data_IF_410418963364
#
_entry.id   IF_410418963364
#
_cell.length_a   1.000
_cell.length_b   1.000
_cell.length_c   1.000
_cell.angle_alpha   90.00
_cell.angle_beta   90.00
_cell.angle_gamma   90.00
#
_symmetry.space_group_name_H-M   'P 1'
#
loop_
_entity.id
_entity.type
_entity.pdbx_description
1 polymer ?
#
# COMPACT_ATOMS: atom_id res chain seq x y z
N UNK A 1 -5.29 -6.47 26.29
CA UNK A 1 -5.40 -7.18 24.65
C UNK A 1 -5.64 -6.02 23.77
N UNK A 2 -4.85 -5.38 22.93
CA UNK A 2 -5.18 -4.05 21.96
C UNK A 2 -5.37 -4.78 20.99
N UNK A 3 -6.50 -4.88 20.41
CA UNK A 3 -7.12 -5.17 19.22
C UNK A 3 -6.17 -4.83 17.86
N UNK A 4 -4.75 -4.37 17.65
CA UNK A 4 -4.29 -3.59 17.43
C UNK A 4 -4.10 -1.78 17.03
N UNK A 5 -5.03 -1.46 17.43
CA UNK A 5 -5.52 0.04 17.65
C UNK A 5 -4.11 0.92 18.07
N UNK A 6 -3.54 0.20 19.20
CA UNK A 6 -2.32 1.21 19.53
C UNK A 6 -1.28 1.16 18.02
N UNK A 7 -1.14 -0.17 16.97
CA UNK A 7 -0.82 0.46 15.96
C UNK A 7 -1.25 1.46 14.38
N UNK A 8 -1.96 2.06 15.32
CA UNK A 8 -2.82 2.33 14.33
C UNK A 8 -1.87 3.84 13.28
N UNK A 9 -0.52 4.37 13.96
CA UNK A 9 -0.05 4.71 12.51
C UNK A 9 0.60 3.73 11.71
N UNK A 10 1.20 3.16 12.24
CA UNK A 10 1.60 2.21 11.12
C UNK A 10 0.78 1.48 10.57
N UNK A 11 -0.30 1.43 10.77
CA UNK A 11 -1.35 0.91 9.94
C UNK A 11 -1.85 1.57 8.79
N UNK A 12 -1.75 3.15 9.19
CA UNK A 12 -1.80 3.89 8.23
C UNK A 12 -0.86 4.22 6.94
N UNK A 13 0.75 4.32 7.87
CA UNK A 13 1.79 4.22 7.17
C UNK A 13 2.15 3.28 5.70
N UNK A 14 1.62 1.84 6.29
CA UNK A 14 1.97 0.55 5.62
C UNK A 14 0.71 0.75 4.45
N UNK A 15 -0.44 0.93 4.46
CA UNK A 15 -1.38 0.98 3.51
C UNK A 15 -1.74 2.36 2.87
N UNK A 16 -1.02 3.29 3.37
CA UNK A 16 -1.05 4.55 2.45
C UNK A 16 0.36 4.40 1.63
N UNK A 17 1.22 3.99 2.51
CA UNK A 17 2.55 4.05 1.38
C UNK A 17 2.21 2.86 -0.18
N UNK A 18 1.73 1.91 0.37
CA UNK A 18 1.43 0.39 -0.65
C UNK A 18 0.64 1.27 -2.16
N UNK A 19 -0.45 1.79 -1.60
CA UNK A 19 -1.42 2.61 -2.08
C UNK A 19 -0.78 3.81 -3.17
N UNK A 20 0.19 4.66 -2.48
CA UNK A 20 0.76 5.58 -3.46
C UNK A 20 2.19 5.26 -4.28
N UNK A 21 2.42 4.03 -4.00
CA UNK A 21 3.73 2.98 -4.87
C UNK A 21 2.72 2.51 -6.14
N UNK A 22 1.86 2.04 -5.67
CA UNK A 22 0.80 1.29 -6.96
C UNK A 22 0.21 2.61 -7.73
N UNK A 23 -0.34 3.32 -7.51
CA UNK A 23 -1.02 4.57 -7.94
C UNK A 23 0.14 5.27 -8.67
N UNK A 24 1.54 5.14 -8.43
CA UNK A 24 2.55 5.76 -9.14
C UNK A 24 3.12 5.07 -10.40
N UNK A 25 2.83 3.43 -10.24
CA UNK A 25 3.18 2.60 -11.14
C UNK A 25 1.88 2.95 -12.45
N UNK A 26 0.71 2.87 -11.76
CA UNK A 26 -0.57 3.19 -12.79
C UNK A 26 -0.24 4.56 -13.60
N UNK A 27 -0.19 5.43 -12.63
CA UNK A 27 -0.56 7.41 -13.51
C UNK A 27 1.04 6.87 -14.42
N UNK A 28 2.18 6.56 -13.92
CA UNK A 28 3.48 6.83 -14.69
C UNK A 28 3.48 5.90 -16.00
N UNK A 29 2.96 4.45 -16.31
CA UNK A 29 2.55 3.88 -16.97
C UNK A 29 1.31 4.45 -18.11
N UNK A 30 0.39 5.44 -17.87
CA UNK A 30 -0.20 6.41 -17.94
C UNK A 30 0.10 7.44 -18.90
N UNK A 31 1.19 8.37 -17.79
CA UNK A 31 2.03 9.08 -18.48
C UNK A 31 3.40 8.56 -19.72
N UNK A 32 3.90 7.74 -19.60
CA UNK A 32 4.42 7.14 -20.41
C UNK A 32 3.57 6.89 -21.63
N UNK A 33 2.65 6.50 -21.82
CA UNK A 33 1.58 6.05 -22.65
C UNK A 33 0.65 7.30 -23.41
N UNK A 34 0.63 8.46 -22.82
CA UNK A 34 0.75 10.12 -23.20
C UNK A 34 1.98 10.68 -23.97
N UNK A 35 3.37 9.86 -24.36
CA UNK A 35 3.97 10.52 -24.67
C UNK A 35 4.12 11.78 -26.04
N UNK A 36 2.81 11.23 -26.56
CA UNK A 36 2.73 12.24 -28.01
C UNK A 36 1.34 13.41 -27.42
N UNK A 37 1.23 13.32 -26.32
CA UNK A 37 0.52 14.27 -25.97
C UNK A 37 0.71 14.80 -24.46
N UNK A 38 1.85 16.23 -24.97
CA UNK A 38 2.71 16.64 -23.29
C UNK A 38 1.31 17.50 -22.81
N UNK A 39 0.44 18.13 -23.00
CA UNK A 39 -0.65 18.58 -22.36
C UNK A 39 -1.52 17.74 -21.48
N UNK A 40 -1.84 16.42 -22.32
CA UNK A 40 -2.11 15.27 -21.12
C UNK A 40 -1.40 15.05 -20.25
N UNK A 41 0.22 14.55 -20.52
CA UNK A 41 1.04 14.78 -19.61
C UNK A 41 1.04 15.28 -18.69
N UNK A 42 0.98 16.55 -18.86
CA UNK A 42 0.77 17.82 -17.91
C UNK A 42 0.01 17.77 -16.59
N UNK A 43 -1.27 17.39 -17.20
CA UNK A 43 -2.32 17.72 -16.18
C UNK A 43 -2.63 16.28 -15.52
N UNK A 44 -1.98 15.35 -16.17
CA UNK A 44 -1.22 13.96 -15.30
C UNK A 44 -0.12 14.02 -14.23
N UNK A 45 0.33 14.52 -14.58
CA UNK A 45 1.63 15.10 -13.39
C UNK A 45 1.21 15.95 -12.33
N UNK A 46 0.23 17.17 -13.24
CA UNK A 46 -0.48 17.87 -12.08
C UNK A 46 -1.18 17.55 -10.89
N UNK A 47 -1.97 15.94 -11.36
CA UNK A 47 -2.92 15.19 -10.62
C UNK A 47 -2.17 14.00 -10.01
N UNK A 48 -0.96 13.72 -9.97
CA UNK A 48 0.18 13.42 -9.41
C UNK A 48 0.80 14.13 -7.83
N UNK A 49 -0.01 15.26 -7.69
CA UNK A 49 -0.01 15.66 -6.28
C UNK A 49 -0.61 14.74 -5.34
N UNK A 50 -1.49 14.15 -6.06
CA UNK A 50 -2.54 14.03 -4.65
C UNK A 50 -1.85 12.37 -4.08
N UNK A 51 -0.80 11.70 -5.30
CA UNK A 51 0.32 10.38 -4.51
C UNK A 51 0.96 11.20 -3.53
N UNK A 52 1.90 12.52 -3.68
CA UNK A 52 2.75 12.49 -3.07
C UNK A 52 1.86 13.38 -1.38
N UNK A 53 1.31 14.48 -1.93
CA UNK A 53 0.39 14.47 0.11
C UNK A 53 0.31 13.18 0.78
N UNK A 54 -0.46 11.84 0.09
CA UNK A 54 -0.47 10.58 0.21
C UNK A 54 -0.41 10.19 1.44
N UNK A 55 1.38 10.08 0.50
CA UNK A 55 2.75 9.66 0.92
C UNK A 55 3.87 10.70 1.85
N UNK A 56 3.05 12.44 2.32
CA UNK A 56 3.32 12.70 2.94
C UNK A 56 2.63 12.58 4.43
N UNK A 57 1.24 12.11 4.22
CA UNK A 57 0.68 11.86 5.29
C UNK A 57 1.04 10.37 6.02
N UNK A 58 1.26 9.71 4.92
CA UNK A 58 1.87 8.06 5.07
C UNK A 58 3.24 8.24 6.19
N UNK A 59 3.94 8.99 5.78
CA UNK A 59 5.01 9.28 6.67
C UNK A 59 5.19 10.33 8.08
N UNK A 60 3.92 11.25 7.92
CA UNK A 60 3.41 12.23 9.53
C UNK A 60 3.08 10.73 10.04
N UNK A 61 2.36 10.07 9.71
CA UNK A 61 1.69 9.08 10.57
C UNK A 61 2.83 8.10 10.85
N UNK A 62 4.21 7.55 10.38
CA UNK A 62 5.65 6.87 10.88
C UNK A 62 6.01 7.53 11.91
N UNK A 63 6.23 8.98 11.74
CA UNK A 63 6.96 10.34 12.84
C UNK A 63 5.72 9.83 14.01
N UNK A 64 5.07 10.19 13.87
CA UNK A 64 3.86 9.85 15.35
C UNK A 64 3.93 8.93 15.59
N UNK A 65 4.51 8.04 15.13
CA UNK A 65 4.48 6.40 16.66
C UNK A 65 6.20 6.37 17.05
N UNK A 66 6.90 7.22 16.47
CA UNK A 66 8.40 7.23 17.12
C UNK A 66 8.28 8.43 18.29
N UNK A 67 8.51 7.52 19.24
CA UNK A 67 8.64 7.91 20.68
C UNK A 67 9.71 9.21 20.75
N UNK A 68 10.64 9.15 20.13
CA UNK A 68 11.68 10.70 19.51
C UNK A 68 11.44 11.17 18.32
N UNK A 69 10.84 11.63 17.53
CA UNK A 69 11.37 11.93 16.70
C UNK A 69 12.19 12.80 16.30
N UNK A 70 13.40 13.58 16.71
CA UNK A 70 14.32 14.41 16.86
C UNK A 70 15.51 12.52 16.53
N UNK A 71 15.15 11.90 16.97
CA UNK A 71 16.24 10.77 17.02
C UNK A 71 15.91 9.64 15.74
N UNK A 72 14.82 10.09 14.82
CA UNK A 72 14.85 9.17 14.35
C UNK A 72 15.93 9.22 13.25
N UNK A 73 16.43 10.15 12.72
CA UNK A 73 18.38 10.34 12.16
C UNK A 73 18.45 9.18 12.57
N UNK A 74 18.72 8.74 13.89
CA UNK A 74 19.61 7.90 14.44
C UNK A 74 19.50 6.11 13.89
N UNK A 75 18.09 6.23 13.16
CA UNK A 75 17.83 4.73 12.68
C UNK A 75 18.24 4.90 11.36
N UNK A 76 19.43 5.87 10.87
CA UNK A 76 19.72 5.87 9.68
C UNK A 76 21.54 5.37 9.74
N UNK A 77 21.79 5.34 11.09
CA UNK A 77 23.02 4.60 11.41
C UNK A 77 23.62 3.20 10.93
N UNK A 78 21.84 2.75 10.88
CA UNK A 78 22.12 1.29 10.70
C UNK A 78 21.77 0.35 9.37
N UNK A 79 21.88 1.17 8.08
CA UNK A 79 21.93 0.66 7.20
C UNK A 79 22.18 0.05 6.44
N UNK A 80 21.49 -1.35 5.76
CA UNK A 80 22.07 -2.22 5.85
C UNK A 80 22.28 -3.62 6.86
N UNK A 81 22.38 -3.13 7.75
CA UNK A 81 22.32 -4.31 8.96
C UNK A 81 20.71 -4.47 9.95
N UNK A 82 20.02 -3.64 9.49
CA UNK A 82 18.70 -3.02 10.45
C UNK A 82 17.52 -3.22 9.44
N UNK A 83 16.45 -4.10 9.57
CA UNK A 83 15.34 -4.04 8.77
C UNK A 83 14.52 -2.83 8.40
N UNK A 84 14.53 -2.22 10.02
CA UNK A 84 13.87 -1.01 10.35
C UNK A 84 14.21 0.51 9.76
N UNK A 85 16.14 0.27 9.88
CA UNK A 85 16.71 0.87 9.24
C UNK A 85 16.36 1.35 7.52
N UNK A 86 16.57 0.28 6.80
CA UNK A 86 16.37 0.14 5.91
C UNK A 86 15.27 0.22 5.15
N UNK A 87 13.82 0.27 5.94
CA UNK A 87 12.25 0.79 6.05
C UNK A 87 12.65 2.08 5.78
N UNK A 88 13.33 2.71 6.41
CA UNK A 88 13.17 4.49 6.70
C UNK A 88 14.11 4.79 5.19
N UNK A 89 15.15 4.31 5.64
CA UNK A 89 15.49 4.62 4.27
C UNK A 89 15.42 4.75 2.46
N UNK A 90 14.70 3.44 2.40
CA UNK A 90 14.24 3.02 1.47
C UNK A 90 13.11 4.17 0.95
N UNK A 91 12.20 3.99 2.25
CA UNK A 91 10.96 5.19 1.98
C UNK A 91 11.31 6.59 1.69
N UNK A 92 12.43 7.02 2.67
CA UNK A 92 12.93 8.41 2.39
C UNK A 92 13.53 8.35 0.96
N UNK A 93 14.03 7.67 0.22
CA UNK A 93 14.82 7.42 -0.82
C UNK A 93 13.81 7.61 -2.30
N UNK A 94 12.70 6.28 -1.70
CA UNK A 94 11.65 6.70 -2.79
C UNK A 94 10.70 7.96 -2.84
N UNK A 95 10.27 8.72 -1.61
CA UNK A 95 9.65 10.42 -1.32
C UNK A 95 10.41 10.94 -2.46
N UNK A 96 11.84 11.41 -1.95
CA UNK A 96 12.75 12.39 -2.54
C UNK A 96 12.58 12.00 -4.10
N UNK A 97 13.76 10.87 -4.19
CA UNK A 97 13.45 10.37 -6.12
C UNK A 97 12.50 11.19 -6.77
N UNK A 98 11.23 10.48 -6.39
CA UNK A 98 9.70 10.11 -7.07
C UNK A 98 9.08 11.93 -6.63
N UNK A 99 9.32 12.19 -5.16
CA UNK A 99 8.70 13.96 -5.09
C UNK A 99 9.60 14.73 -6.19
N UNK A 100 11.05 14.79 -6.00
CA UNK A 100 11.87 15.51 -6.93
C UNK A 100 11.47 15.67 -8.43
N UNK A 101 11.25 14.22 -8.63
CA UNK A 101 10.76 13.81 -10.33
C UNK A 101 9.43 14.72 -10.52
N UNK A 102 8.58 14.60 -9.64
CA UNK A 102 7.55 15.46 -9.85
C UNK A 102 7.61 16.73 -9.75
N UNK A 103 8.32 17.29 -8.93
CA UNK A 103 8.50 18.81 -8.79
C UNK A 103 8.83 19.79 -10.04
N UNK A 104 10.16 19.10 -10.48
CA UNK A 104 10.77 19.25 -11.47
C UNK A 104 9.71 19.08 -13.21
N UNK A 105 9.05 17.71 -12.66
CA UNK A 105 8.17 17.76 -14.15
C UNK A 105 6.33 18.58 -14.19
N UNK A 106 6.04 19.10 -12.84
CA UNK A 106 5.51 19.93 -12.61
C UNK A 106 5.60 21.46 -13.41
N UNK A 107 6.99 21.84 -13.71
CA UNK A 107 7.81 23.02 -14.52
C UNK A 107 6.97 23.03 -15.98
N UNK A 108 7.18 21.58 -16.45
CA UNK A 108 7.14 21.33 -17.67
C UNK A 108 8.44 21.77 -18.96
N UNK A 109 9.55 21.53 -18.08
CA UNK A 109 10.60 21.82 -18.54
C UNK A 109 11.92 20.62 -18.62
N UNK A 110 11.27 19.10 -17.97
CA UNK A 110 11.72 18.02 -18.16
C UNK A 110 11.90 17.81 -19.46
N UNK A 111 13.39 17.00 -19.34
CA UNK A 111 13.63 16.55 -20.79
C UNK A 111 13.28 14.92 -21.15
N UNK A 112 12.29 14.64 -21.79
CA UNK A 112 11.70 13.61 -22.26
C UNK A 112 12.10 12.10 -21.67
N UNK A 113 13.18 11.86 -22.26
CA UNK A 113 13.75 10.91 -22.15
C UNK A 113 14.52 10.74 -20.05
N UNK A 114 14.97 12.01 -19.48
CA UNK A 114 15.32 11.96 -18.91
C UNK A 114 14.07 11.52 -17.53
N UNK A 115 13.50 12.44 -17.76
CA UNK A 115 11.84 12.45 -17.23
C UNK A 115 11.07 10.74 -17.39
N UNK A 116 11.33 10.23 -18.30
CA UNK A 116 11.18 8.51 -18.23
C UNK A 116 11.80 8.08 -17.67
N UNK A 117 13.30 7.98 -17.42
CA UNK A 117 14.06 7.12 -17.30
C UNK A 117 13.96 7.45 -15.39
N UNK A 118 13.97 8.36 -15.20
CA UNK A 118 13.77 9.35 -13.87
C UNK A 118 12.46 8.75 -12.82
N UNK A 119 11.59 8.65 -14.00
CA UNK A 119 9.88 7.84 -13.33
C UNK A 119 10.00 6.33 -13.59
N UNK A 120 10.88 5.58 -13.77
CA UNK A 120 11.25 4.05 -14.13
C UNK A 120 11.70 3.85 -12.68
N UNK A 121 12.89 4.29 -12.49
CA UNK A 121 13.62 4.84 -11.16
C UNK A 121 12.99 4.43 -9.94
N UNK A 122 11.92 5.51 -10.03
CA UNK A 122 10.69 5.93 -8.75
C UNK A 122 9.96 4.63 -8.49
N UNK A 123 9.34 4.26 -9.60
CA UNK A 123 8.51 3.14 -9.61
C UNK A 123 9.71 1.79 -9.01
N UNK A 124 10.69 1.59 -9.36
CA UNK A 124 11.41 0.67 -8.47
C UNK A 124 11.72 0.64 -7.08
N UNK A 125 12.27 1.77 -6.91
CA UNK A 125 12.37 2.25 -5.90
C UNK A 125 11.19 2.39 -4.70
N UNK A 126 10.16 2.40 -5.01
CA UNK A 126 8.81 2.19 -4.78
C UNK A 126 8.49 0.51 -4.05
N UNK A 127 8.88 -0.13 -5.19
CA UNK A 127 8.30 -1.80 -5.28
C UNK A 127 9.65 -2.20 -3.93
N UNK A 128 11.04 -1.47 -4.24
CA UNK A 128 11.91 -1.62 -3.04
C UNK A 128 11.32 -1.71 -1.93
N UNK A 129 10.87 -0.28 -1.46
CA UNK A 129 10.29 0.36 -0.29
C UNK A 129 9.23 -0.74 0.53
N UNK A 130 8.37 -1.52 -0.26
CA UNK A 130 7.21 -1.89 -0.20
C UNK A 130 7.89 -3.45 0.66
N UNK A 131 8.60 -3.95 -0.37
CA UNK A 131 9.80 -4.60 0.11
C UNK A 131 10.63 -4.92 1.71
N UNK A 132 10.78 -3.51 1.56
CA UNK A 132 11.53 -3.13 2.92
C UNK A 132 10.71 -3.37 4.24
N UNK A 133 9.29 -2.88 4.03
CA UNK A 133 8.38 -2.99 5.01
C UNK A 133 8.48 -4.34 4.65
N UNK A 134 7.79 -4.74 4.73
CA UNK A 134 7.85 -6.54 4.95
C UNK A 134 9.08 -7.22 5.40
N UNK A 135 10.38 -6.88 5.36
CA UNK A 135 11.38 -6.97 5.83
C UNK A 135 11.25 -6.89 7.58
N UNK A 136 10.82 -5.86 8.18
CA UNK A 136 10.62 -5.19 9.20
C UNK A 136 9.78 -6.22 10.21
N UNK A 137 8.85 -7.09 9.91
CA UNK A 137 8.04 -7.65 9.76
C UNK A 137 8.25 -9.50 10.20
N UNK A 138 9.23 -9.87 9.23
CA UNK A 138 9.69 -11.06 9.31
C UNK A 138 10.65 -11.18 10.36
N UNK A 139 10.25 -11.51 11.82
CA UNK A 139 10.82 -11.52 12.89
C UNK A 139 10.70 -12.71 13.35
N UNK A 140 11.93 -13.65 13.27
CA UNK A 140 11.29 -14.87 13.70
C UNK A 140 10.94 -15.13 15.24
N UNK A 141 11.20 -14.41 15.81
CA UNK A 141 10.67 -14.30 17.25
C UNK A 141 9.05 -14.06 17.35
N UNK A 142 8.46 -13.75 16.37
CA UNK A 142 6.96 -13.11 16.26
C UNK A 142 6.15 -14.46 15.04
N UNK A 143 6.02 -15.53 15.25
CA UNK A 143 5.62 -16.70 14.37
C UNK A 143 4.14 -16.39 13.35
N UNK A 144 3.52 -15.57 13.88
CA UNK A 144 2.58 -14.91 13.38
C UNK A 144 2.83 -14.42 12.30
N UNK A 145 3.58 -13.44 12.16
CA UNK A 145 4.55 -12.78 11.12
C UNK A 145 5.39 -13.03 10.22
N UNK A 146 5.92 -14.14 10.86
CA UNK A 146 6.96 -14.59 10.43
C UNK A 146 6.88 -15.93 9.03
N UNK A 147 6.25 -15.39 7.58
CA UNK A 147 5.96 -16.19 6.68
C UNK A 147 5.60 -15.32 5.55
N UNK A 148 5.55 -16.50 4.35
CA UNK A 148 5.35 -15.39 3.17
C UNK A 148 4.00 -14.95 2.91
N UNK A 149 2.82 -15.38 3.51
CA UNK A 149 1.82 -14.58 3.60
C UNK A 149 2.12 -12.68 4.34
N UNK A 150 3.02 -12.70 5.18
CA UNK A 150 2.96 -11.37 4.95
C UNK A 150 3.62 -10.58 3.77
N UNK A 151 4.50 -10.74 3.09
CA UNK A 151 4.94 -10.36 2.29
C UNK A 151 4.12 -10.54 0.94
N UNK A 152 3.69 -11.30 0.34
CA UNK A 152 2.34 -11.31 -0.40
C UNK A 152 1.28 -10.53 -0.25
N UNK A 153 0.54 -10.73 1.30
CA UNK A 153 -0.24 -9.29 1.38
C UNK A 153 0.33 -8.21 1.45
N UNK A 154 1.30 -7.43 1.62
CA UNK A 154 2.01 -6.30 1.42
C UNK A 154 1.74 -5.96 -0.05
N UNK A 155 2.42 -6.70 -0.58
CA UNK A 155 2.13 -6.68 -2.46
C UNK A 155 0.63 -6.53 -2.81
N UNK A 156 -0.06 -7.24 -2.40
CA UNK A 156 -1.47 -7.28 -2.48
C UNK A 156 -2.04 -5.75 -2.43
N UNK A 157 -1.70 -5.50 -1.34
CA UNK A 157 -2.61 -4.42 -0.98
C UNK A 157 -1.90 -3.15 -1.85
N UNK A 158 -1.09 -3.07 -2.64
CA UNK A 158 -0.45 -2.48 -4.02
C UNK A 158 -1.35 -2.40 -4.78
N UNK A 159 -1.31 -3.97 -5.06
CA UNK A 159 -2.09 -4.27 -6.31
C UNK A 159 -3.69 -4.85 -6.44
N UNK A 160 -4.12 -4.18 -5.06
CA UNK A 160 -5.39 -3.80 -4.85
C UNK A 160 -5.78 -1.96 -5.12
N UNK A 161 -5.37 -1.27 -4.30
CA UNK A 161 -5.32 -0.09 -3.95
C UNK A 161 -4.71 0.92 -5.22
N UNK A 162 -3.47 0.44 -5.03
CA UNK A 162 -2.98 1.34 -6.26
C UNK A 162 -3.49 1.45 -7.70
N UNK A 163 -4.11 -0.07 -8.20
CA UNK A 163 -4.52 0.71 -9.60
C UNK A 163 -6.05 1.28 -9.18
N UNK A 164 -6.87 1.35 -8.19
CA UNK A 164 -7.63 1.93 -8.56
C UNK A 164 -7.62 3.57 -8.22
N UNK A 165 -6.78 3.65 -7.21
CA UNK A 165 -6.25 5.21 -6.86
C UNK A 165 -5.59 6.28 -7.99
N UNK A 166 -4.70 5.03 -8.99
CA UNK A 166 -4.06 5.56 -10.24
C UNK A 166 -5.21 5.63 -11.32
N UNK A 167 -6.40 4.81 -11.06
CA UNK A 167 -7.45 5.03 -12.81
C UNK A 167 -8.20 6.81 -11.84
N UNK A 168 -8.02 6.57 -10.33
CA UNK A 168 -8.89 7.45 -10.24
C UNK A 168 -8.29 9.47 -10.93
N UNK A 169 -6.65 8.97 -10.56
CA UNK A 169 -5.97 10.22 -11.13
C UNK A 169 -5.92 10.33 -12.36
N UNK A 170 -5.60 9.57 -13.18
CA UNK A 170 -6.09 9.74 -14.81
C UNK A 170 -7.35 9.96 -14.76
N UNK A 171 -8.49 9.99 -14.14
CA UNK A 171 -9.72 10.00 -14.71
C UNK A 171 -9.73 11.40 -13.98
N UNK A 172 -9.20 12.04 -13.00
CA UNK A 172 -9.38 13.19 -13.10
C UNK A 172 -8.97 14.28 -13.68
N UNK A 173 -7.60 13.70 -14.24
CA UNK A 173 -6.85 14.47 -15.13
C UNK A 173 -7.21 14.39 -16.78
N UNK A 174 -8.36 13.39 -17.08
CA UNK A 174 -9.32 13.54 -18.12
C UNK A 174 -8.56 12.90 -19.20
N UNK A 175 -7.51 11.39 -18.98
CA UNK A 175 -6.56 10.75 -19.70
C UNK A 175 -7.68 9.78 -19.99
N UNK A 176 -7.72 8.94 -21.54
CA UNK A 176 -8.81 8.05 -21.97
C UNK A 176 -7.79 7.24 -21.41
N UNK A 177 -7.90 6.17 -20.69
CA UNK A 177 -6.98 5.07 -20.19
C UNK A 177 -8.48 3.69 -20.21
N UNK A 178 -7.49 2.27 -20.88
CA UNK A 178 -7.85 1.33 -21.01
C UNK A 178 -8.05 0.69 -19.40
N UNK A 179 -9.04 0.87 -18.91
CA UNK A 179 -8.89 0.44 -17.23
C UNK A 179 -8.94 -0.83 -17.21
N UNK A 180 -9.46 -1.82 -18.04
CA UNK A 180 -9.71 -3.15 -17.68
C UNK A 180 -8.38 -4.11 -17.16
N UNK A 181 -7.11 -4.01 -17.97
CA UNK A 181 -6.11 -4.45 -17.97
C UNK A 181 -5.86 -4.65 -16.43
N UNK A 182 -5.49 -2.82 -15.96
CA UNK A 182 -4.92 -2.92 -14.50
C UNK A 182 -6.65 -3.68 -13.25
N UNK A 183 -7.68 -3.30 -13.84
CA UNK A 183 -8.94 -3.89 -13.04
C UNK A 183 -8.85 -5.41 -13.19
N UNK A 184 -8.17 -6.18 -14.31
CA UNK A 184 -7.94 -7.80 -14.19
C UNK A 184 -7.13 -8.18 -12.83
N UNK A 185 -6.30 -7.07 -13.26
CA UNK A 185 -4.79 -7.21 -12.09
C UNK A 185 -5.01 -6.95 -10.70
N UNK A 186 -6.13 -6.09 -10.45
CA UNK A 186 -7.07 -6.31 -9.17
C UNK A 186 -7.52 -7.03 -8.89
N UNK A 187 -8.65 -7.75 -9.62
CA UNK A 187 -9.36 -8.62 -9.35
C UNK A 187 -8.25 -10.42 -9.35
N UNK A 188 -7.28 -10.13 -10.07
CA UNK A 188 -6.61 -11.29 -9.83
C UNK A 188 -6.06 -11.22 -8.06
N UNK A 189 -5.56 -9.91 -7.90
CA UNK A 189 -4.60 -9.71 -6.77
C UNK A 189 -5.84 -10.35 -5.87
N UNK A 190 -7.61 -10.08 -5.76
CA UNK A 190 -8.39 -9.96 -4.83
C UNK A 190 -8.85 -11.92 -4.84
N UNK A 191 -8.54 -12.30 -5.45
CA UNK A 191 -8.67 -13.65 -5.45
C UNK A 191 -7.37 -14.61 -5.07
N UNK A 192 -6.46 -14.35 -4.98
CA UNK A 192 -4.76 -14.51 -4.50
C UNK A 192 -5.26 -13.99 -2.80
N UNK A 193 -5.51 -12.36 -2.72
CA UNK A 193 -5.71 -12.28 -1.16
C UNK A 193 -7.35 -13.33 -0.37
N UNK A 194 -7.79 -13.48 -0.65
CA UNK A 194 -8.77 -14.82 -0.38
C UNK A 194 -8.64 -16.09 0.02
N UNK A 195 -7.73 -16.10 -0.79
CA UNK A 195 -6.83 -17.64 -0.97
C UNK A 195 -5.72 -17.31 0.44
N UNK A 196 -4.88 -16.14 0.52
CA UNK A 196 -4.08 -16.26 1.47
C UNK A 196 -4.57 -15.84 3.20
N UNK A 197 -6.13 -15.21 2.91
CA UNK A 197 -6.43 -14.79 4.19
C UNK A 197 -7.24 -16.08 4.78
N UNK A 198 -7.94 -17.51 3.74
CA UNK A 198 -7.98 -18.33 4.11
C UNK A 198 -7.40 -19.38 4.56
N UNK A 199 -5.37 -19.16 4.49
CA UNK A 199 -4.50 -20.14 4.42
C UNK A 199 -3.63 -19.96 5.38
N UNK A 200 -3.83 -18.44 5.88
CA UNK A 200 -3.45 -17.39 7.16
C UNK A 200 -4.30 -17.86 8.84
N UNK A 201 -5.88 -18.05 8.25
CA UNK A 201 -7.03 -18.61 9.14
C UNK A 201 -6.45 -19.97 9.81
N UNK A 202 -6.29 -20.79 8.72
CA UNK A 202 -6.13 -22.38 9.67
C UNK A 202 -4.57 -22.12 10.00
N UNK A 203 -3.71 -21.00 9.81
CA UNK A 203 -2.65 -21.23 10.58
C UNK A 203 -2.79 -20.88 11.69
N UNK A 204 -3.27 -19.87 11.60
CA UNK A 204 -3.80 -18.96 13.28
C UNK A 204 -3.89 -19.87 13.96
N UNK A 205 -4.58 -21.07 14.09
CA UNK A 205 -5.23 -22.34 14.50
C UNK A 205 -4.06 -22.83 14.86
N UNK A 206 -2.81 -22.96 14.43
CA UNK A 206 -2.01 -24.27 15.07
C UNK A 206 -0.95 -23.56 15.39
N UNK A 207 -0.77 -22.17 15.43
CA UNK A 207 0.38 -21.52 16.06
C UNK A 207 -0.06 -21.13 17.59
N UNK A 208 0.58 -21.75 18.70
CA UNK A 208 0.35 -21.30 20.43
C UNK A 208 1.64 -20.98 21.10
N UNK A 209 2.00 -20.36 21.92
CA UNK A 209 2.70 -20.30 22.83
C UNK A 209 2.26 -20.74 23.85
N UNK A 210 3.53 -20.59 25.12
CA UNK A 210 3.24 -21.47 26.49
C UNK A 210 2.06 -20.85 27.26
N UNK A 211 1.87 -19.65 27.00
CA UNK A 211 0.81 -18.82 27.34
C UNK A 211 -0.87 -18.87 27.11
N UNK A 212 -0.84 -18.34 25.54
CA UNK A 212 -1.81 -18.43 24.95
C UNK A 212 -1.76 -19.49 23.36
N UNK A 213 -2.92 -18.87 22.80
CA UNK A 213 -2.95 -19.69 20.92
C UNK A 213 -3.37 -18.38 20.31
N UNK A 214 -2.75 -18.06 19.17
CA UNK A 214 -3.06 -17.29 17.91
C UNK A 214 -4.64 -16.34 17.50
N UNK A 215 -5.70 -17.91 17.59
CA UNK A 215 -6.44 -17.42 17.83
C UNK A 215 -7.69 -16.48 18.30
N UNK A 216 -6.85 -16.35 19.63
CA UNK A 216 -7.19 -16.17 21.12
C UNK A 216 -7.18 -14.65 21.27
N UNK A 217 -5.98 -14.00 19.93
CA UNK A 217 -5.43 -12.58 20.07
C UNK A 217 -6.99 -12.00 19.29
N UNK A 218 -7.43 -12.33 18.24
CA UNK A 218 -8.15 -11.56 17.37
C UNK A 218 -9.61 -12.44 17.57
N UNK A 219 -10.33 -12.44 18.42
CA UNK A 219 -11.26 -13.06 18.47
C UNK A 219 -12.82 -13.23 17.43
N UNK A 220 -12.54 -11.64 16.99
CA UNK A 220 -13.55 -11.60 15.69
C UNK A 220 -12.79 -11.86 14.62
N UNK A 221 -11.50 -12.39 14.40
CA UNK A 221 -10.96 -12.88 12.80
C UNK A 221 -11.76 -12.81 11.98
N UNK A 222 -12.84 -13.82 11.88
CA UNK A 222 -13.72 -13.97 10.76
C UNK A 222 -14.56 -12.81 10.83
N UNK A 223 -14.96 -12.54 11.51
CA UNK A 223 -15.91 -11.30 11.22
C UNK A 223 -15.30 -9.93 10.67
N UNK A 224 -13.93 -9.67 10.86
CA UNK A 224 -13.31 -8.56 10.46
C UNK A 224 -13.25 -9.19 8.80
N UNK A 225 -12.08 -10.09 8.72
CA UNK A 225 -12.04 -10.65 7.29
C UNK A 225 -12.97 -10.67 6.39
N UNK A 226 -14.21 -10.89 6.82
CA UNK A 226 -15.66 -10.77 6.27
C UNK A 226 -15.68 -9.30 5.32
N UNK A 227 -15.61 -8.57 6.76
CA UNK A 227 -15.80 -6.92 6.45
C UNK A 227 -15.23 -6.29 5.33
N UNK A 228 -13.87 -6.61 5.76
CA UNK A 228 -12.91 -6.65 4.96
C UNK A 228 -13.37 -6.97 3.35
N UNK A 229 -13.45 -8.35 2.91
CA UNK A 229 -13.68 -8.55 1.78
C UNK A 229 -14.95 -8.09 1.10
N UNK A 230 -16.10 -7.49 2.12
CA UNK A 230 -17.40 -7.00 1.46
C UNK A 230 -16.89 -5.56 0.61
N UNK A 231 -16.15 -4.72 1.91
CA UNK A 231 -15.70 -3.62 1.27
C UNK A 231 -14.66 -3.22 0.17
N UNK A 232 -13.60 -4.38 -0.02
CA UNK A 232 -12.65 -4.82 -1.42
C UNK A 232 -13.97 -4.70 -2.62
N UNK A 233 -14.48 -5.68 -2.18
CA UNK A 233 -15.61 -6.14 -3.23
C UNK A 233 -16.75 -5.00 -4.06
N UNK A 234 -17.45 -4.52 -3.04
CA UNK A 234 -18.21 -3.35 -2.97
C UNK A 234 -16.65 -2.36 -3.65
N UNK A 235 -15.67 -2.13 -3.00
CA UNK A 235 -14.61 -0.79 -3.26
C UNK A 235 -14.42 -1.21 -4.94
N UNK A 236 -14.00 -2.33 -5.53
CA UNK A 236 -13.60 -2.68 -7.00
C UNK A 236 -14.87 -2.58 -7.81
N UNK A 237 -16.05 -2.84 -7.45
CA UNK A 237 -17.67 -3.26 -8.17
C UNK A 237 -17.90 -1.72 -8.74
N UNK A 238 -17.02 -0.37 -7.38
CA UNK A 238 -17.48 0.66 -7.90
C UNK A 238 -16.67 1.27 -9.44
N UNK A 239 -15.61 0.86 -9.53
CA UNK A 239 -15.29 0.76 -10.75
C UNK A 239 -15.41 -0.30 -12.17
N UNK A 240 -15.51 -1.58 -11.73
CA UNK A 240 -15.63 -2.46 -12.27
C UNK A 240 -16.58 -2.36 -13.35
N UNK A 241 -18.18 -2.37 -12.34
CA UNK A 241 -19.60 -2.41 -13.11
C UNK A 241 -19.71 -1.54 -14.00
N UNK A 242 -19.13 -0.38 -14.41
CA UNK A 242 -18.98 0.63 -15.22
C UNK A 242 -18.19 -0.18 -16.14
N UNK A 243 -16.99 -0.51 -16.15
CA UNK A 243 -16.41 -0.81 -17.56
C UNK A 243 -17.09 -2.20 -17.71
N UNK A 244 -17.65 -3.34 -17.09
CA UNK A 244 -18.24 -4.49 -17.46
C UNK A 244 -19.37 -3.73 -18.73
N UNK A 245 -20.21 -2.91 -17.89
CA UNK A 245 -20.89 -2.09 -19.04
C UNK A 245 -20.74 -1.55 -20.07
N UNK A 246 -19.73 -0.98 -20.46
CA UNK A 246 -18.75 -0.65 -21.24
C UNK A 246 -19.47 1.14 -20.93
N UNK A 247 -19.35 1.45 -19.78
CA UNK A 247 -19.48 2.58 -19.64
C UNK A 247 -18.29 3.51 -19.19
N UNK A 248 -18.03 4.59 -19.52
CA UNK A 248 -16.64 5.02 -18.70
C UNK A 248 -17.00 5.57 -17.08
N UNK A 249 -16.45 4.87 -16.24
CA UNK A 249 -16.64 5.05 -14.67
C UNK A 249 -17.06 6.81 -14.46
N UNK A 250 -17.53 7.53 -13.56
CA UNK A 250 -17.56 8.22 -13.09
C UNK A 250 -16.55 8.76 -12.32
N UNK A 251 -15.88 10.09 -11.55
CA UNK A 251 -14.87 10.11 -11.01
C UNK A 251 -15.24 10.32 -9.38
N UNK A 252 -16.66 10.49 -9.15
CA UNK A 252 -17.24 9.75 -8.16
C UNK A 252 -17.67 8.57 -7.54
N UNK A 253 -17.98 8.03 -8.43
CA UNK A 253 -17.78 6.02 -8.04
C UNK A 253 -16.55 5.22 -8.19
N UNK A 254 -15.41 6.15 -8.69
CA UNK A 254 -13.78 5.87 -8.27
C UNK A 254 -13.07 6.18 -7.21
N UNK A 255 -14.11 7.07 -6.97
CA UNK A 255 -13.23 7.94 -5.42
C UNK A 255 -14.07 6.89 -3.88
N UNK A 256 -15.37 6.63 -4.61
CA UNK A 256 -16.06 5.67 -3.34
C UNK A 256 -15.14 4.72 -3.42
N UNK A 257 -15.15 3.80 -4.45
CA UNK A 257 -14.25 2.48 -4.53
C UNK A 257 -12.80 2.61 -3.80
N UNK A 258 -12.03 3.88 -4.17
CA UNK A 258 -10.58 3.95 -3.41
C UNK A 258 -10.66 4.06 -2.57
N UNK A 259 -11.63 4.76 -1.32
CA UNK A 259 -12.13 4.76 0.00
C UNK A 259 -12.54 3.40 0.25
N UNK A 260 -13.21 2.60 -0.16
CA UNK A 260 -13.75 1.08 0.61
C UNK A 260 -12.68 0.55 0.38
N UNK A 261 -12.05 0.54 -0.71
CA UNK A 261 -10.41 -0.60 -0.57
C UNK A 261 -9.54 -0.17 0.65
N UNK A 262 -9.52 0.89 0.14
CA UNK A 262 -8.72 1.03 1.26
C UNK A 262 -8.98 1.10 2.91
N UNK A 263 -9.87 1.22 2.96
CA UNK A 263 -10.67 0.88 4.28
C UNK A 263 -10.58 -0.36 4.52
N UNK A 264 -11.18 -1.36 3.44
CA UNK A 264 -10.89 -2.61 3.57
C UNK A 264 -9.46 -3.16 3.88
N UNK A 265 -8.16 -2.68 2.76
CA UNK A 265 -6.93 -2.96 3.57
C UNK A 265 -6.26 -2.30 4.82
N UNK A 266 -6.95 -1.32 5.47
CA UNK A 266 -7.05 -0.92 6.49
C UNK A 266 -7.36 -1.77 7.83
N UNK A 267 -8.60 -2.79 7.46
CA UNK A 267 -9.20 -3.68 8.52
C UNK A 267 -8.19 -4.66 8.08
N UNK A 268 -7.57 -5.29 7.32
CA UNK A 268 -6.70 -6.31 7.02
C UNK A 268 -5.27 -5.72 7.54
N UNK A 269 -5.13 -4.79 7.78
CA UNK A 269 -3.86 -4.04 8.51
C UNK A 269 -4.06 -4.32 9.75
N UNK A 270 -4.85 -3.96 10.51
CA UNK A 270 -5.39 -4.00 12.04
C UNK A 270 -4.99 -5.32 12.68
N UNK A 271 -5.85 -6.39 11.53
CA UNK A 271 -5.82 -7.79 11.83
C UNK A 271 -4.09 -8.43 11.81
N UNK A 272 -3.14 -7.96 10.87
CA UNK A 272 -2.11 -7.96 10.86
C UNK A 272 -1.19 -7.89 12.14
N UNK A 273 -1.48 -6.64 12.49
CA UNK A 273 -0.84 -5.80 14.07
C UNK A 273 -1.33 -6.42 15.09
N UNK A 274 -2.82 -7.03 15.33
CA UNK A 274 -3.76 -7.20 16.28
C UNK A 274 -3.17 -8.79 16.58
N UNK A 275 -2.75 -10.04 15.18
CA UNK A 275 -2.02 -11.17 15.64
C UNK A 275 -0.53 -11.32 16.08
N UNK A 276 0.04 -10.04 16.35
CA UNK A 276 1.20 -9.70 17.10
C UNK A 276 1.17 -10.87 18.24
N UNK A 277 2.18 -11.52 18.20
CA UNK A 277 2.68 -12.72 19.69
C UNK A 277 4.48 -12.91 19.75
N UNK A 278 4.62 -13.14 20.73
CA UNK A 278 6.42 -13.54 20.95
C UNK A 278 6.26 -14.72 21.34
N UNK A 279 7.59 -15.49 20.86
CA UNK A 279 7.35 -16.82 21.47
C UNK A 279 8.43 -16.81 22.99
N UNK A 280 7.53 -17.38 23.68
CA UNK A 280 7.91 -17.42 25.04
C UNK A 280 6.24 -16.76 26.11
N UNK A 281 6.98 -16.56 27.31
CA UNK A 281 6.35 -16.14 28.43
C UNK A 281 5.43 -14.75 28.17
N UNK A 282 6.14 -13.85 27.65
CA UNK A 282 5.68 -12.41 27.07
C UNK A 282 4.22 -12.29 26.77
N UNK A 283 3.10 -11.71 27.19
CA UNK A 283 2.06 -11.41 27.16
C UNK A 283 2.34 -9.96 26.34
N UNK A 284 2.09 -9.86 25.11
CA UNK A 284 1.84 -8.10 24.58
C UNK A 284 0.63 -7.93 24.99
N UNK A 285 0.75 -6.45 26.04
CA UNK A 285 -0.23 -5.70 26.94
C UNK A 285 -0.84 -4.55 25.87
#
# INVERSE_FOLDING_TARGET
>A
MGNGWHEWPLVLFTVLGQCVVGGLIVTGLGWMAASDDRASQQRLVRSMFFLWLVMGIAFLASVMHLGSPLRAFNSLNRVGSSALSNEIASGSLFFAVGGFWWLVAVTGKMPALLGKVWLIVSMILGVIFIWAMTRVYLINTVPTWYTGYTTISFFLTALLAGPIFGALLLRAARIPFKGSAFATLSIVALLVSVVIMLLQGVQIGTVHSSVQQASALVPDYAAVQIGRLILLVLGLGCWLCPLVRRHSPHTLSILCGCVLVIAGELLGRIVFYGLHMTVGMAVAG
#
